data_IF_723420530586
#
_entry.id   IF_723420530586
#
_cell.length_a   1.000
_cell.length_b   1.000
_cell.length_c   1.000
_cell.angle_alpha   90.00
_cell.angle_beta   90.00
_cell.angle_gamma   90.00
#
_symmetry.space_group_name_H-M   'P 1'
#
loop_
_entity.id
_entity.type
_entity.pdbx_description
1 polymer ?
#
# COMPACT_ATOMS: atom_id res chain seq x y z
N UNK A 1 37.63 -19.26 -6.39
CA UNK A 1 36.07 -18.15 -6.53
C UNK A 1 35.43 -18.46 -6.25
N UNK A 2 34.23 -19.00 -4.62
CA UNK A 2 33.37 -18.77 -4.33
C UNK A 2 32.56 -18.28 -4.80
N UNK A 3 31.22 -18.57 -6.08
CA UNK A 3 30.35 -17.46 -6.64
C UNK A 3 29.33 -16.96 -5.63
N UNK A 4 28.98 -15.48 -6.12
CA UNK A 4 28.18 -14.89 -4.94
C UNK A 4 26.74 -16.38 -4.84
N UNK A 5 26.35 -17.00 -5.41
CA UNK A 5 25.55 -18.31 -5.26
C UNK A 5 25.58 -19.06 -3.60
N UNK A 6 27.15 -19.29 -3.78
CA UNK A 6 27.46 -20.38 -2.05
C UNK A 6 27.55 -19.78 -1.48
N UNK A 7 27.85 -18.14 -1.04
CA UNK A 7 27.60 -17.66 -0.08
C UNK A 7 25.95 -17.01 0.34
N UNK A 8 25.09 -16.97 -0.60
CA UNK A 8 23.79 -16.70 -0.07
C UNK A 8 23.25 -18.02 0.28
N UNK A 9 23.54 -18.95 0.24
CA UNK A 9 23.32 -20.48 1.09
C UNK A 9 24.11 -20.72 2.30
N UNK A 10 25.00 -19.56 2.61
CA UNK A 10 26.16 -20.14 3.93
C UNK A 10 25.57 -18.86 4.70
N UNK A 11 24.26 -18.32 5.19
CA UNK A 11 23.91 -17.42 6.08
C UNK A 11 25.00 -16.30 6.24
N UNK A 12 25.09 -15.73 4.63
CA UNK A 12 25.56 -14.62 4.58
C UNK A 12 24.76 -13.48 4.04
N UNK A 13 23.54 -13.66 3.46
CA UNK A 13 22.67 -12.93 2.57
C UNK A 13 22.45 -11.68 3.33
N UNK A 14 22.13 -11.55 4.33
CA UNK A 14 21.73 -10.63 5.19
C UNK A 14 22.28 -9.26 4.71
N UNK A 15 23.44 -8.99 4.87
CA UNK A 15 24.74 -8.15 4.79
C UNK A 15 24.58 -7.71 3.03
N UNK A 16 24.74 -8.65 2.43
CA UNK A 16 23.86 -8.26 0.85
C UNK A 16 23.05 -7.69 0.55
N UNK A 17 21.61 -8.04 1.10
CA UNK A 17 20.19 -7.58 1.30
C UNK A 17 20.68 -5.95 2.05
N UNK A 18 21.31 -5.63 2.69
CA UNK A 18 21.03 -4.20 3.51
C UNK A 18 22.11 -3.69 2.61
N UNK A 19 22.78 -4.36 1.86
CA UNK A 19 23.95 -3.32 0.85
C UNK A 19 23.29 -3.26 0.11
N UNK A 20 22.84 -4.17 -0.95
CA UNK A 20 21.89 -3.59 -2.20
C UNK A 20 20.59 -2.88 -2.06
N UNK A 21 19.98 -2.46 -0.83
CA UNK A 21 18.67 -1.86 -0.50
C UNK A 21 19.12 -0.19 -0.14
N UNK A 22 20.31 -0.26 0.25
CA UNK A 22 20.99 0.76 0.73
C UNK A 22 21.38 1.53 -0.84
N UNK A 23 22.22 0.63 -1.69
CA UNK A 23 22.62 1.52 -2.92
C UNK A 23 21.12 1.55 -3.48
N UNK A 24 20.46 1.05 -3.76
CA UNK A 24 18.92 1.35 -4.15
C UNK A 24 18.59 2.91 -3.67
N UNK A 25 18.19 3.05 -2.24
CA UNK A 25 17.82 4.13 -1.52
C UNK A 25 18.90 5.21 -2.04
N UNK A 26 19.93 5.01 -2.03
CA UNK A 26 20.98 5.74 -2.67
C UNK A 26 20.77 6.37 -3.89
N UNK A 27 20.74 5.50 -4.97
CA UNK A 27 20.41 6.02 -6.20
C UNK A 27 19.15 6.92 -6.47
N UNK A 28 18.48 5.79 -5.49
CA UNK A 28 16.70 7.06 -5.68
C UNK A 28 16.79 8.61 -5.30
N UNK A 29 17.55 8.77 -4.00
CA UNK A 29 18.45 9.56 -3.23
C UNK A 29 18.97 10.75 -4.60
N UNK A 30 19.88 10.16 -5.14
CA UNK A 30 20.75 11.13 -5.68
C UNK A 30 20.09 11.41 -7.13
N UNK A 31 19.22 10.53 -7.76
CA UNK A 31 18.35 10.65 -8.56
C UNK A 31 17.29 11.95 -8.82
N UNK A 32 16.00 11.93 -7.64
CA UNK A 32 15.36 12.69 -7.47
C UNK A 32 15.89 14.31 -6.81
N UNK A 33 17.41 14.47 -6.53
CA UNK A 33 18.06 15.38 -6.03
C UNK A 33 18.07 15.95 -7.14
N UNK A 34 18.79 15.16 -8.68
CA UNK A 34 19.05 16.00 -9.95
C UNK A 34 18.05 16.55 -10.42
N UNK A 35 16.85 15.42 -10.60
CA UNK A 35 15.42 16.01 -11.26
C UNK A 35 15.07 17.42 -10.21
N UNK A 36 15.15 17.19 -9.07
CA UNK A 36 14.63 18.68 -8.36
C UNK A 36 15.50 19.75 -8.81
N UNK A 37 17.30 19.69 -9.09
CA UNK A 37 18.01 20.67 -9.36
C UNK A 37 17.34 21.24 -11.05
N UNK A 38 17.21 20.49 -11.54
CA UNK A 38 17.32 20.81 -13.26
C UNK A 38 15.53 21.24 -13.15
N UNK A 39 14.70 20.78 -12.59
CA UNK A 39 13.15 21.30 -12.58
C UNK A 39 13.25 23.05 -11.69
N UNK A 40 14.53 22.69 -11.15
CA UNK A 40 14.61 24.45 -10.52
C UNK A 40 15.09 25.21 -11.83
N UNK A 41 16.03 24.76 -12.12
CA UNK A 41 17.11 25.41 -13.15
C UNK A 41 16.67 25.64 -14.43
N UNK A 42 15.46 25.48 -14.24
CA UNK A 42 14.09 25.96 -15.61
C UNK A 42 14.22 25.26 -17.13
N UNK A 43 14.73 23.85 -16.76
CA UNK A 43 15.25 22.61 -18.19
C UNK A 43 13.53 22.49 -18.09
N UNK A 44 12.55 22.59 -17.64
CA UNK A 44 11.23 22.05 -18.33
C UNK A 44 10.43 22.69 -19.02
N UNK A 45 10.01 22.25 -20.29
CA UNK A 45 9.19 22.95 -20.89
C UNK A 45 7.91 22.39 -20.99
N UNK A 46 6.51 23.04 -21.36
CA UNK A 46 4.93 22.44 -21.55
C UNK A 46 5.37 21.12 -22.28
N UNK A 47 6.36 21.16 -23.43
CA UNK A 47 5.98 19.34 -23.61
C UNK A 47 6.74 18.11 -22.58
N UNK A 48 7.93 18.59 -21.92
CA UNK A 48 8.22 18.02 -20.85
C UNK A 48 7.06 17.63 -19.34
N UNK A 49 6.67 19.04 -19.15
CA UNK A 49 5.79 18.57 -18.28
C UNK A 49 4.79 17.77 -18.82
N UNK A 50 3.71 17.26 -20.03
CA UNK A 50 2.94 16.99 -20.26
C UNK A 50 3.41 15.33 -20.28
N UNK A 51 4.71 15.27 -20.50
CA UNK A 51 5.36 13.93 -20.72
C UNK A 51 5.40 13.27 -19.25
N UNK A 52 5.68 14.40 -18.06
CA UNK A 52 5.56 13.79 -16.67
C UNK A 52 4.23 13.42 -16.33
N UNK A 53 2.97 14.35 -16.88
CA UNK A 53 1.82 14.34 -16.61
C UNK A 53 1.68 12.31 -16.93
N UNK A 54 1.55 12.40 -18.16
CA UNK A 54 1.61 11.29 -18.52
C UNK A 54 1.98 9.70 -18.15
N UNK A 55 3.06 10.14 -17.68
CA UNK A 55 4.16 8.94 -16.97
C UNK A 55 3.62 8.77 -15.43
N UNK A 56 3.23 9.86 -14.87
CA UNK A 56 2.49 9.98 -13.65
C UNK A 56 1.21 8.73 -13.70
N UNK A 57 0.17 9.50 -14.72
CA UNK A 57 -0.75 8.70 -15.07
C UNK A 57 -0.58 7.11 -15.28
N UNK A 58 0.17 6.78 -16.15
CA UNK A 58 0.64 5.34 -16.42
C UNK A 58 1.05 4.33 -15.32
N UNK A 59 2.13 5.05 -14.76
CA UNK A 59 2.27 4.72 -13.50
C UNK A 59 1.15 4.09 -12.23
N UNK A 60 0.44 5.40 -12.09
CA UNK A 60 -0.71 4.79 -10.90
C UNK A 60 -2.02 3.74 -11.57
N UNK A 61 -1.48 3.81 -12.99
CA UNK A 61 -2.84 2.88 -13.68
C UNK A 61 -1.95 1.50 -13.25
N UNK A 62 -0.69 1.16 -13.59
CA UNK A 62 0.03 -0.34 -13.74
C UNK A 62 -0.20 -0.62 -12.30
N UNK A 63 0.15 0.40 -11.12
CA UNK A 63 -0.31 0.42 -9.28
C UNK A 63 -1.40 -0.33 -9.41
N UNK A 64 -3.09 0.15 -10.09
CA UNK A 64 -4.06 0.03 -10.19
C UNK A 64 -4.31 -1.44 -10.43
N UNK A 65 -3.56 -1.57 -11.41
CA UNK A 65 -4.10 -3.16 -12.23
C UNK A 65 -3.07 -3.76 -11.15
N UNK A 66 -1.93 -3.86 -10.80
CA UNK A 66 -1.01 -4.62 -9.79
C UNK A 66 -2.41 -5.43 -8.35
N UNK A 67 -3.30 -4.19 -7.57
CA UNK A 67 -4.15 -4.49 -6.69
C UNK A 67 -4.96 -5.58 -7.18
N UNK A 68 -5.81 -4.52 -8.53
CA UNK A 68 -6.74 -5.22 -8.89
C UNK A 68 -6.30 -6.94 -9.18
N UNK A 69 -5.32 -7.54 -9.42
CA UNK A 69 -4.69 -9.01 -9.41
C UNK A 69 -4.83 -9.57 -8.11
N UNK A 70 -4.59 -9.08 -6.97
CA UNK A 70 -5.12 -9.62 -5.59
C UNK A 70 -6.39 -9.39 -5.17
N UNK A 71 -7.46 -8.38 -5.55
CA UNK A 71 -8.94 -8.21 -5.49
C UNK A 71 -9.19 -9.19 -6.06
N UNK A 72 -8.86 -9.58 -7.87
CA UNK A 72 -9.18 -10.50 -8.38
C UNK A 72 -8.88 -12.36 -7.54
N UNK A 73 -7.86 -12.04 -7.58
CA UNK A 73 -7.42 -13.85 -6.67
C UNK A 73 -8.55 -13.34 -5.10
N UNK A 74 -8.50 -12.73 -4.25
CA UNK A 74 -9.52 -12.70 -3.24
C UNK A 74 -10.64 -13.04 -3.80
N UNK A 75 -11.58 -12.68 -5.00
CA UNK A 75 -12.65 -12.62 -5.12
C UNK A 75 -12.76 -14.17 -5.97
N UNK A 76 -11.88 -14.91 -6.58
CA UNK A 76 -11.93 -15.85 -6.90
C UNK A 76 -11.79 -17.00 -5.79
N UNK A 77 -10.80 -17.18 -5.14
CA UNK A 77 -11.20 -18.00 -3.89
C UNK A 77 -12.45 -18.04 -3.13
N UNK A 78 -12.90 -16.69 -2.79
CA UNK A 78 -14.27 -16.44 -1.82
C UNK A 78 -15.32 -17.39 -2.70
N UNK A 79 -15.78 -16.28 -3.87
CA UNK A 79 -16.74 -17.01 -4.99
C UNK A 79 -16.48 -18.24 -5.83
N UNK A 80 -15.81 -18.96 -6.44
CA UNK A 80 -15.77 -19.81 -6.90
C UNK A 80 -15.06 -21.23 -6.22
N UNK A 81 -13.44 -21.08 -5.61
CA UNK A 81 -13.07 -21.99 -5.09
C UNK A 81 -13.51 -22.86 -3.94
N UNK A 82 -13.92 -21.48 -2.78
CA UNK A 82 -14.29 -22.45 -1.85
C UNK A 82 -15.57 -23.14 -2.08
N UNK A 83 -16.76 -22.56 -2.47
CA UNK A 83 -17.90 -23.26 -3.03
C UNK A 83 -17.53 -24.68 -3.01
N UNK A 84 -16.58 -24.23 -4.35
CA UNK A 84 -16.70 -25.04 -5.53
C UNK A 84 -15.56 -26.81 -4.42
N UNK A 85 -14.78 -26.36 -3.68
CA UNK A 85 -14.32 -27.25 -2.34
C UNK A 85 -15.48 -27.98 -1.59
N UNK A 86 -16.35 -27.07 -1.36
CA UNK A 86 -17.34 -27.93 -0.80
C UNK A 86 -18.14 -28.40 -1.01
N UNK A 87 -18.31 -28.71 -2.51
CA UNK A 87 -19.08 -29.65 -3.29
C UNK A 87 -20.15 -29.02 -4.28
N UNK A 88 -20.04 -27.80 -4.36
CA UNK A 88 -20.71 -26.70 -5.52
C UNK A 88 -19.91 -27.47 -6.96
N UNK A 89 -20.92 -27.69 -8.19
CA UNK A 89 -20.52 -27.82 -9.43
C UNK A 89 -19.95 -28.93 -9.66
N UNK A 90 -19.37 -29.70 -10.81
CA UNK A 90 -18.45 -30.25 -11.58
C UNK A 90 -17.57 -30.66 -10.78
N UNK A 91 -17.10 -29.99 -9.93
CA UNK A 91 -15.64 -30.27 -9.14
C UNK A 91 -16.15 -30.58 -8.10
N UNK A 92 -17.17 -30.80 -7.27
CA UNK A 92 -17.66 -31.53 -6.13
C UNK A 92 -17.02 -33.06 -5.82
N UNK A 93 -16.17 -33.19 -5.97
CA UNK A 93 -15.50 -34.58 -5.83
C UNK A 93 -14.66 -34.48 -4.73
N UNK A 94 -14.32 -32.87 -4.46
CA UNK A 94 -13.82 -32.80 -3.15
C UNK A 94 -14.74 -32.80 -1.82
N UNK A 95 -15.34 -33.02 -2.05
CA UNK A 95 -16.44 -33.74 -0.80
C UNK A 95 -16.23 -34.64 -0.40
N UNK A 96 -16.25 -35.60 -1.56
CA UNK A 96 -15.64 -36.70 -0.95
C UNK A 96 -14.27 -37.09 -0.39
N UNK A 97 -13.71 -36.10 -0.52
CA UNK A 97 -11.93 -36.49 -0.15
C UNK A 97 -12.09 -35.60 1.05
N UNK A 98 -12.85 -34.36 1.55
CA UNK A 98 -13.12 -34.14 2.83
C UNK A 98 -14.42 -33.56 3.37
N UNK A 99 -15.45 -34.79 3.88
CA UNK A 99 -16.64 -34.80 4.01
C UNK A 99 -16.96 -33.73 5.31
N UNK A 100 -16.11 -33.55 6.56
CA UNK A 100 -16.29 -32.52 7.08
C UNK A 100 -16.35 -31.23 6.55
N UNK A 101 -15.36 -30.78 5.59
CA UNK A 101 -15.36 -29.40 5.03
C UNK A 101 -16.33 -28.32 5.35
N UNK A 102 -16.90 -27.27 5.92
CA UNK A 102 -17.36 -26.59 5.68
C UNK A 102 -17.19 -24.92 4.69
N UNK A 103 -17.84 -24.82 4.20
CA UNK A 103 -17.43 -23.78 2.85
C UNK A 103 -17.55 -22.26 3.72
N UNK A 104 -16.73 -22.20 4.17
CA UNK A 104 -17.04 -20.42 5.01
C UNK A 104 -15.50 -19.33 4.41
N UNK A 105 -15.81 -18.40 4.66
CA UNK A 105 -15.17 -17.05 4.51
C UNK A 105 -14.84 -16.55 5.34
N UNK A 106 -13.81 -16.39 6.57
CA UNK A 106 -12.28 -16.89 6.50
C UNK A 106 -12.92 -18.07 6.82
N UNK A 107 -11.51 -19.00 6.34
CA UNK A 107 -11.89 -20.79 6.37
C UNK A 107 -10.65 -20.60 8.03
N UNK A 108 -11.87 -20.73 9.04
CA UNK A 108 -11.06 -21.07 10.26
C UNK A 108 -10.50 -22.51 11.04
N UNK A 109 -11.10 -23.52 10.02
CA UNK A 109 -10.75 -24.59 10.27
C UNK A 109 -10.54 -25.24 8.52
N UNK A 110 -9.02 -25.10 8.52
CA UNK A 110 -8.03 -25.63 7.44
C UNK A 110 -8.37 -26.96 7.33
N UNK A 111 -8.87 -27.76 6.11
CA UNK A 111 -9.05 -29.29 6.02
C UNK A 111 -7.50 -30.51 6.26
N UNK A 112 -6.67 -29.40 6.23
CA UNK A 112 -5.32 -29.81 6.17
C UNK A 112 -4.87 -29.63 7.87
N UNK A 113 -4.49 -30.20 8.56
CA UNK A 113 -4.19 -30.42 10.38
C UNK A 113 -2.42 -29.48 9.96
N UNK A 114 -2.22 -29.85 9.27
CA UNK A 114 -0.51 -29.28 9.19
C UNK A 114 -0.84 -27.35 9.08
N UNK A 115 -2.03 -27.00 8.34
CA UNK A 115 -2.72 -25.67 8.37
C UNK A 115 -3.34 -25.17 9.47
N UNK A 116 -2.56 -24.23 10.32
CA UNK A 116 -3.82 -23.44 11.56
C UNK A 116 -4.02 -22.42 11.08
N UNK A 117 -5.49 -22.53 10.67
CA UNK A 117 -6.53 -21.57 10.41
C UNK A 117 -6.84 -20.52 11.57
N UNK A 118 -6.99 -18.74 11.53
CA UNK A 118 -7.32 -18.19 12.13
C UNK A 118 -8.19 -18.55 13.61
N UNK A 119 -7.86 -17.97 14.71
CA UNK A 119 -8.88 -18.43 15.90
C UNK A 119 -10.32 -17.23 15.92
N UNK A 120 -9.90 -15.63 15.07
CA UNK A 120 -11.17 -15.43 14.89
C UNK A 120 -10.72 -13.91 13.95
N UNK A 121 -11.78 -13.11 13.57
CA UNK A 121 -11.15 -12.15 12.42
C UNK A 121 -11.33 -10.76 13.10
N UNK A 122 -10.55 -9.45 12.89
CA UNK A 122 -10.49 -8.22 13.23
C UNK A 122 -11.93 -8.21 12.99
N UNK A 123 -12.66 -7.26 13.63
CA UNK A 123 -13.68 -6.49 14.03
C UNK A 123 -13.74 -5.44 12.63
N UNK A 124 -14.10 -5.15 11.51
CA UNK A 124 -13.89 -3.98 10.78
C UNK A 124 -14.19 -2.35 11.44
N UNK A 125 -15.00 -2.49 12.40
CA UNK A 125 -15.75 -1.18 13.64
C UNK A 125 -14.81 -0.58 14.28
N UNK A 126 -13.66 -1.48 14.19
CA UNK A 126 -12.76 -0.62 15.44
C UNK A 126 -11.57 -0.48 14.54
N UNK A 127 -10.19 -0.57 14.90
CA UNK A 127 -8.90 -0.19 14.22
C UNK A 127 -9.11 0.64 12.93
N UNK A 128 -9.66 -0.95 11.85
CA UNK A 128 -9.67 -0.71 10.09
C UNK A 128 -10.79 0.97 10.20
N UNK A 129 -11.88 1.11 10.48
CA UNK A 129 -12.49 1.79 10.91
C UNK A 129 -11.87 3.58 10.96
N UNK A 130 -11.49 3.23 12.16
CA UNK A 130 -10.29 4.52 12.63
C UNK A 130 -9.42 4.68 11.28
N UNK A 131 -8.77 3.88 10.60
CA UNK A 131 -7.88 4.13 10.25
C UNK A 131 -8.20 4.49 8.81
N UNK A 132 -9.49 4.16 8.23
CA UNK A 132 -10.52 4.57 7.55
C UNK A 132 -10.71 6.16 7.37
N UNK A 133 -11.02 6.46 8.47
CA UNK A 133 -11.29 7.87 8.70
C UNK A 133 -10.23 9.07 8.75
N UNK A 134 -8.71 8.41 8.98
CA UNK A 134 -7.75 8.97 9.42
C UNK A 134 -7.06 9.38 7.20
N UNK A 135 -7.36 8.30 6.71
CA UNK A 135 -7.00 8.48 5.34
C UNK A 135 -7.80 9.28 4.78
N UNK A 136 -9.61 8.86 4.72
CA UNK A 136 -9.91 10.01 4.16
C UNK A 136 -9.95 11.48 4.57
N UNK A 137 -9.82 11.52 5.79
CA UNK A 137 -9.55 12.71 6.46
C UNK A 137 -8.14 13.32 5.98
N UNK A 138 -7.18 12.71 5.53
CA UNK A 138 -5.93 13.18 5.04
C UNK A 138 -6.22 13.65 3.52
N UNK A 139 -6.89 13.05 2.91
CA UNK A 139 -7.33 13.19 1.44
C UNK A 139 -7.96 14.57 1.36
N UNK A 140 -9.00 14.80 2.30
CA UNK A 140 -9.41 16.13 2.16
C UNK A 140 -8.12 17.10 2.87
N UNK A 141 -7.32 17.04 3.93
CA UNK A 141 -5.89 18.26 3.58
C UNK A 141 -5.85 18.41 2.97
N UNK A 142 -5.60 17.18 2.06
CA UNK A 142 -4.29 17.20 1.18
C UNK A 142 -4.71 18.36 0.39
N UNK A 143 -6.62 18.01 -0.09
CA UNK A 143 -6.74 18.53 -1.68
C UNK A 143 -6.86 20.31 -0.51
N UNK A 144 -7.65 20.53 0.36
CA UNK A 144 -7.01 22.39 0.81
C UNK A 144 -5.52 22.40 1.02
N UNK A 145 -4.31 21.60 0.92
CA UNK A 145 -3.57 21.98 0.96
C UNK A 145 -3.11 22.39 -0.51
N UNK A 146 -3.75 21.72 -1.57
CA UNK A 146 -3.32 22.00 -3.04
C UNK A 146 -3.97 22.99 -3.54
N UNK A 147 -5.30 23.11 -2.98
CA UNK A 147 -6.26 24.48 -3.67
C UNK A 147 -5.06 26.06 -2.93
N UNK A 148 -4.53 25.76 -1.58
CA UNK A 148 -4.42 27.00 -1.08
C UNK A 148 -2.96 27.30 -1.78
N UNK A 149 -1.97 26.19 -2.21
CA UNK A 149 -0.48 26.43 -3.01
C UNK A 149 -1.39 27.21 -4.53
N UNK A 150 -2.35 26.59 -5.14
CA UNK A 150 -2.56 27.21 -6.80
C UNK A 150 -3.00 28.73 -6.06
N UNK A 151 -3.68 29.05 -4.95
CA UNK A 151 -4.27 30.56 -4.93
C UNK A 151 -3.37 31.65 -4.29
N UNK A 152 -1.66 30.37 -3.93
CA UNK A 152 -0.89 31.51 -3.32
C UNK A 152 -0.29 31.77 -1.70
N UNK A 153 -1.64 31.17 -1.35
CA UNK A 153 -1.70 30.42 0.12
C UNK A 153 -0.65 29.38 0.84
N UNK A 154 0.69 29.77 0.97
CA UNK A 154 1.90 29.23 1.17
C UNK A 154 2.20 28.73 2.39
N UNK A 155 1.38 29.70 3.78
CA UNK A 155 1.42 29.47 4.97
C UNK A 155 0.29 28.16 5.13
N UNK A 156 -0.83 28.22 4.62
CA UNK A 156 -2.21 27.47 4.34
C UNK A 156 -2.12 26.38 3.92
N UNK A 157 -0.77 26.11 2.79
CA UNK A 157 -0.86 24.56 1.83
C UNK A 157 0.33 24.18 2.90
N UNK A 158 1.55 24.94 3.55
CA UNK A 158 2.24 23.94 4.58
C UNK A 158 1.82 23.52 5.98
N UNK A 159 0.69 24.51 6.44
CA UNK A 159 -0.08 23.44 7.68
C UNK A 159 -0.69 22.66 7.44
N UNK A 160 -1.43 22.46 6.31
CA UNK A 160 -2.54 21.68 6.18
C UNK A 160 -1.44 20.18 5.60
N UNK A 161 -0.50 20.35 4.69
CA UNK A 161 0.34 19.73 4.43
C UNK A 161 1.03 18.85 5.21
N UNK A 162 1.37 19.52 5.94
CA UNK A 162 1.87 19.10 7.30
C UNK A 162 1.14 18.17 8.54
N UNK A 163 -0.49 18.66 8.56
CA UNK A 163 -1.85 17.60 8.77
C UNK A 163 -2.08 16.27 8.23
N UNK A 164 -1.90 16.45 6.60
CA UNK A 164 -1.65 15.10 5.85
C UNK A 164 -0.51 14.41 6.52
N UNK A 165 0.89 14.81 6.65
CA UNK A 165 1.80 13.86 6.70
C UNK A 165 1.35 13.18 8.24
N UNK A 166 1.24 13.80 9.07
CA UNK A 166 0.66 13.40 11.01
C UNK A 166 -0.40 12.29 10.71
N UNK A 167 -1.33 12.91 9.26
CA UNK A 167 -2.69 11.46 9.45
C UNK A 167 -1.95 10.36 8.76
N UNK A 168 -1.21 10.44 7.68
CA UNK A 168 -0.13 9.29 7.34
C UNK A 168 0.65 8.28 8.22
N UNK A 169 1.74 9.17 9.49
CA UNK A 169 2.46 8.53 10.36
C UNK A 169 1.21 7.90 11.00
N UNK A 170 -0.12 8.47 11.67
CA UNK A 170 -0.58 7.87 12.47
C UNK A 170 -1.37 6.48 11.80
N UNK A 171 -2.07 6.54 10.93
CA UNK A 171 -2.38 5.51 10.12
C UNK A 171 -1.33 4.11 10.01
N UNK A 172 0.31 4.79 9.48
CA UNK A 172 1.17 3.54 9.93
C UNK A 172 1.15 2.85 11.31
N UNK A 173 1.36 3.80 11.76
CA UNK A 173 1.06 3.74 13.67
C UNK A 173 0.30 2.42 13.69
N UNK A 174 -1.03 2.70 13.22
CA UNK A 174 -2.18 2.26 13.74
C UNK A 174 -2.46 1.03 12.89
N UNK A 175 -1.98 0.76 11.92
CA UNK A 175 -1.28 -0.51 11.34
C UNK A 175 -0.77 -1.58 12.09
N UNK A 176 0.11 -1.16 12.56
CA UNK A 176 1.53 -1.10 12.92
C UNK A 176 0.60 -2.45 13.99
N UNK A 177 0.07 -1.95 15.12
CA UNK A 177 -0.72 -2.05 16.11
C UNK A 177 -1.28 -3.05 15.70
N UNK A 178 -2.70 -3.48 14.22
CA UNK A 178 -3.46 -3.90 13.98
C UNK A 178 -2.82 -5.67 13.68
N UNK A 179 -1.86 -5.39 12.95
CA UNK A 179 -0.74 -6.41 12.44
C UNK A 179 -0.04 -6.99 14.18
N UNK A 180 0.36 -6.49 14.89
CA UNK A 180 0.32 -7.25 15.90
C UNK A 180 -0.52 -7.85 16.77
N UNK A 181 -1.62 -7.04 16.86
CA UNK A 181 -3.13 -7.66 17.20
C UNK A 181 -3.53 -9.44 16.39
N UNK A 182 -3.84 -8.85 15.29
CA UNK A 182 -3.87 -10.01 14.05
C UNK A 182 -2.52 -11.33 14.26
N UNK A 183 -1.37 -10.96 14.59
CA UNK A 183 -0.71 -12.34 14.57
C UNK A 183 -0.67 -12.64 15.86
N UNK A 184 -0.49 -12.30 16.76
CA UNK A 184 -0.43 -12.27 18.73
C UNK A 184 -1.66 -12.83 19.04
N UNK A 185 -2.97 -12.29 18.58
CA UNK A 185 -4.43 -12.34 19.42
C UNK A 185 -5.21 -13.26 18.38
N UNK A 186 -5.13 -13.06 17.25
CA UNK A 186 -5.85 -13.82 16.26
C UNK A 186 -5.15 -15.09 15.57
N UNK A 187 -4.46 -15.44 15.82
CA UNK A 187 -3.71 -16.23 15.03
C UNK A 187 -3.28 -15.97 13.33
N UNK A 188 -3.71 -14.38 12.98
CA UNK A 188 -3.63 -14.41 11.64
C UNK A 188 -2.58 -14.55 11.32
N UNK A 189 -1.62 -15.46 10.48
CA UNK A 189 -0.04 -15.22 10.00
C UNK A 189 0.06 -15.35 8.70
N UNK A 190 1.05 -15.35 7.87
CA UNK A 190 1.59 -15.72 6.36
C UNK A 190 1.11 -17.12 6.34
N UNK A 191 1.19 -17.90 7.12
CA UNK A 191 1.16 -19.56 7.08
C UNK A 191 -0.52 -19.70 7.78
N UNK A 192 -1.43 -19.21 8.03
CA UNK A 192 -2.97 -19.13 9.13
C UNK A 192 -3.61 -19.45 7.46
N UNK A 193 -3.32 -20.12 6.23
CA UNK A 193 -3.76 -20.36 4.96
C UNK A 193 -4.10 -19.10 4.02
N UNK A 194 -4.71 -19.59 3.17
CA UNK A 194 -5.16 -18.50 2.32
C UNK A 194 -6.00 -17.45 2.66
N UNK A 195 -6.36 -17.17 3.76
CA UNK A 195 -6.82 -16.05 4.51
C UNK A 195 -5.97 -15.20 4.49
N UNK A 196 -4.96 -15.73 5.92
CA UNK A 196 -3.69 -14.68 6.53
C UNK A 196 -3.09 -14.82 5.16
N UNK A 197 -2.44 -15.37 4.03
CA UNK A 197 -1.81 -14.94 3.02
C UNK A 197 -2.22 -14.02 2.36
N UNK A 198 -3.56 -13.83 1.93
CA UNK A 198 -4.18 -12.66 0.83
C UNK A 198 -4.28 -11.52 1.89
N UNK A 199 -4.65 -11.59 2.92
CA UNK A 199 -4.82 -10.60 4.53
C UNK A 199 -3.53 -9.55 4.13
N UNK A 200 -2.08 -9.74 4.71
CA UNK A 200 -0.81 -9.80 4.83
C UNK A 200 -0.45 -9.20 3.09
N UNK A 201 -0.66 -9.88 2.21
CA UNK A 201 -0.28 -9.18 1.08
C UNK A 201 -0.98 -8.23 0.51
N UNK A 202 -2.76 -7.99 0.79
CA UNK A 202 -3.05 -7.13 0.48
C UNK A 202 -2.75 -6.05 1.35
N UNK A 203 -3.02 -6.15 2.19
CA UNK A 203 -2.88 -4.71 3.52
C UNK A 203 -1.19 -4.37 3.48
N UNK A 204 -0.25 -5.40 3.29
CA UNK A 204 1.01 -4.98 3.18
C UNK A 204 1.47 -4.40 2.32
N UNK A 205 1.56 -4.72 0.94
CA UNK A 205 1.10 -3.93 -0.36
C UNK A 205 0.92 -2.79 -0.11
N UNK A 206 -0.40 -2.58 0.50
CA UNK A 206 -1.20 -1.30 0.73
C UNK A 206 0.14 -0.26 1.65
N UNK A 207 0.44 -0.64 2.77
CA UNK A 207 1.17 -0.22 4.41
C UNK A 207 2.13 0.19 3.40
N UNK A 208 3.08 -0.78 2.29
CA UNK A 208 4.21 0.00 1.96
C UNK A 208 3.95 1.17 0.84
N UNK A 209 3.10 1.17 0.22
CA UNK A 209 2.38 2.09 -0.62
C UNK A 209 1.81 3.53 -0.18
N UNK A 210 1.66 3.38 1.64
CA UNK A 210 1.35 4.95 2.30
C UNK A 210 2.41 4.92 3.03
N UNK A 211 3.42 4.12 3.21
CA UNK A 211 4.57 4.57 3.65
C UNK A 211 5.65 5.44 2.69
N UNK A 212 5.49 4.75 1.35
CA UNK A 212 6.17 5.69 0.19
C UNK A 212 5.11 6.77 0.07
N UNK A 213 4.16 6.88 -0.11
CA UNK A 213 3.20 8.05 0.00
C UNK A 213 3.51 9.23 0.86
N UNK A 214 3.93 8.78 2.16
CA UNK A 214 4.18 9.80 3.37
C UNK A 214 5.32 10.28 3.06
N UNK A 215 6.65 9.23 2.83
CA UNK A 215 7.88 9.83 2.31
C UNK A 215 7.97 10.43 1.48
N UNK A 216 6.87 10.72 0.36
CA UNK A 216 7.04 11.56 -1.12
C UNK A 216 6.59 12.98 -0.35
N UNK A 217 5.06 13.04 0.08
CA UNK A 217 4.68 14.11 0.67
C UNK A 217 5.21 14.76 1.38
N UNK A 218 6.13 14.32 2.98
CA UNK A 218 6.99 15.26 3.61
C UNK A 218 7.95 15.59 2.89
N UNK A 219 8.48 15.54 1.90
CA UNK A 219 9.38 16.12 0.84
C UNK A 219 9.31 16.95 0.02
N UNK A 220 7.87 16.81 -0.25
CA UNK A 220 7.10 17.84 -0.63
C UNK A 220 6.76 19.09 0.72
N UNK A 221 6.53 18.99 1.15
CA UNK A 221 6.77 19.69 2.82
C UNK A 221 7.62 20.54 2.91
N UNK A 222 9.18 19.80 2.61
CA UNK A 222 10.57 20.48 2.25
C UNK A 222 10.20 21.31 2.02
N UNK A 223 10.19 20.67 0.51
CA UNK A 223 10.25 21.60 -0.87
C UNK A 223 9.34 22.62 -0.35
N UNK A 224 8.15 22.80 -0.24
CA UNK A 224 7.39 23.94 -0.22
C UNK A 224 7.84 25.10 1.04
N UNK A 225 8.51 24.81 1.81
CA UNK A 225 8.79 25.24 2.94
C UNK A 225 10.08 25.35 2.41
N UNK A 226 11.04 25.30 1.79
CA UNK A 226 12.20 26.20 0.83
C UNK A 226 11.67 27.03 -0.04
N UNK A 227 10.56 27.04 -0.43
CA UNK A 227 10.07 27.64 -1.79
C UNK A 227 10.18 27.19 -3.09
N UNK A 228 10.45 26.00 -3.55
CA UNK A 228 10.49 25.44 -4.80
C UNK A 228 9.21 25.39 -5.55
N UNK A 229 8.12 25.83 -4.79
CA UNK A 229 7.23 25.44 -6.14
C UNK A 229 6.41 27.27 -6.02
N UNK A 230 5.71 27.37 -7.77
CA UNK A 230 5.20 28.91 -7.77
C UNK A 230 3.63 27.69 -8.05
N UNK A 231 2.97 28.87 -7.96
CA UNK A 231 1.29 28.57 -8.72
C UNK A 231 1.10 28.20 -9.44
N UNK A 232 1.84 27.90 -10.59
CA UNK A 232 1.76 27.79 -11.86
C UNK A 232 2.78 25.99 -11.83
N UNK A 233 3.64 26.18 -11.46
CA UNK A 233 4.61 25.48 -11.85
C UNK A 233 5.56 24.57 -10.11
N UNK A 234 3.69 23.45 -9.82
CA UNK A 234 4.01 22.73 -8.80
C UNK A 234 3.22 21.13 -9.30
N UNK A 235 4.08 20.37 -10.44
CA UNK A 235 3.59 19.41 -11.26
C UNK A 235 3.93 18.17 -9.65
N UNK A 236 5.66 18.08 -9.50
CA UNK A 236 5.82 17.64 -7.98
C UNK A 236 4.72 17.07 -7.00
N UNK A 237 3.88 18.23 -6.66
CA UNK A 237 3.56 18.27 -5.56
C UNK A 237 1.98 17.66 -6.00
N UNK A 238 1.80 17.93 -7.12
CA UNK A 238 0.63 17.75 -7.92
C UNK A 238 0.56 15.86 -8.25
N UNK A 239 1.82 15.32 -9.01
CA UNK A 239 1.94 14.04 -8.64
C UNK A 239 1.51 13.39 -7.61
N UNK A 240 2.52 14.10 -6.38
CA UNK A 240 2.29 13.50 -5.56
C UNK A 240 0.43 13.34 -4.83
N UNK A 241 -0.15 14.16 -5.07
CA UNK A 241 -1.63 14.26 -4.80
C UNK A 241 -2.45 13.59 -5.67
N UNK A 242 -1.99 13.18 -6.30
CA UNK A 242 -2.60 11.81 -7.19
C UNK A 242 -2.35 10.72 -6.90
N UNK A 243 -1.15 10.44 -6.41
CA UNK A 243 -0.44 9.34 -5.77
C UNK A 243 -1.17 9.22 -4.43
N UNK A 244 -1.58 10.15 -3.74
CA UNK A 244 -2.06 9.84 -2.36
C UNK A 244 -3.36 9.69 -2.27
N UNK A 245 -4.07 10.47 -3.15
CA UNK A 245 -5.62 9.83 -3.39
C UNK A 245 -5.55 8.58 -4.18
N UNK A 246 -4.99 8.19 -4.82
CA UNK A 246 -4.55 6.55 -5.32
C UNK A 246 -4.76 5.54 -4.14
N UNK A 247 -3.71 6.14 -3.41
CA UNK A 247 -3.65 5.27 -2.35
C UNK A 247 -4.78 5.23 -1.27
N UNK A 248 -5.49 6.08 -0.79
CA UNK A 248 -7.07 6.20 -0.40
C UNK A 248 -7.73 5.32 -0.95
N UNK A 249 -8.02 5.82 -2.41
CA UNK A 249 -9.35 4.98 -3.13
C UNK A 249 -8.75 3.14 -2.91
N UNK A 250 -7.59 3.01 -2.79
CA UNK A 250 -6.94 1.41 -2.67
C UNK A 250 -7.37 1.12 -1.20
N UNK A 251 -7.46 2.02 -0.07
CA UNK A 251 -7.44 1.66 1.24
C UNK A 251 -8.69 1.55 1.30
N UNK A 252 -10.31 2.04 0.58
CA UNK A 252 -11.23 1.99 0.76
C UNK A 252 -11.40 0.54 -0.14
N UNK A 253 -11.27 0.52 -1.05
CA UNK A 253 -11.23 -0.90 -1.43
C UNK A 253 -11.08 -1.89 -1.01
N UNK A 254 -9.87 -1.59 0.05
CA UNK A 254 -9.27 -3.65 1.15
C UNK A 254 -10.83 -3.37 1.95
N UNK A 255 -11.06 -2.01 2.97
CA UNK A 255 -11.59 -1.84 3.97
C UNK A 255 -13.19 -2.72 3.63
N UNK A 256 -13.33 -2.38 2.03
CA UNK A 256 -14.78 -2.86 1.86
C UNK A 256 -14.32 -4.44 1.64
N UNK A 257 -14.01 -5.28 0.38
CA UNK A 257 -13.50 -6.39 0.58
C UNK A 257 -12.75 -7.33 0.79
N UNK A 258 -11.87 -6.90 2.43
CA UNK A 258 -11.26 -7.69 3.18
C UNK A 258 -12.06 -7.44 4.80
N UNK A 259 -12.02 -6.98 5.17
CA UNK A 259 -12.46 -6.54 6.43
C UNK A 259 -14.17 -6.53 6.70
N UNK A 260 -14.81 -6.18 5.74
CA UNK A 260 -16.53 -5.56 5.92
C UNK A 260 -17.22 -7.07 5.28
N UNK A 261 -16.73 -7.36 4.12
CA UNK A 261 -16.91 -9.07 3.31
C UNK A 261 -16.14 -9.89 3.61
#
# INVERSE_FOLDING_TARGET
MAGIGIKLVYNTGAPLLVIGLLCVICVMGFWFRDVIHESMGGLYDAQMDRSFRWGMGWFIFSEVMFFAAFFGALFYVRTFTIPWLGGEGAKGVSALLWPEFVPQWPLLNPPDASVAGPSSVLSPWQLPLVNTLILVTSSITLTVAHEALKLGYRQTCRNWLAGTVLLGICFILIQGVEYYEAYHHYGITLEAGIFGATFFILTGFHGLHVIIGTLILASMLVRIIKGHFTNDHHFGFEASCWYWHFVDVVWVGLFIFVYVF
#
